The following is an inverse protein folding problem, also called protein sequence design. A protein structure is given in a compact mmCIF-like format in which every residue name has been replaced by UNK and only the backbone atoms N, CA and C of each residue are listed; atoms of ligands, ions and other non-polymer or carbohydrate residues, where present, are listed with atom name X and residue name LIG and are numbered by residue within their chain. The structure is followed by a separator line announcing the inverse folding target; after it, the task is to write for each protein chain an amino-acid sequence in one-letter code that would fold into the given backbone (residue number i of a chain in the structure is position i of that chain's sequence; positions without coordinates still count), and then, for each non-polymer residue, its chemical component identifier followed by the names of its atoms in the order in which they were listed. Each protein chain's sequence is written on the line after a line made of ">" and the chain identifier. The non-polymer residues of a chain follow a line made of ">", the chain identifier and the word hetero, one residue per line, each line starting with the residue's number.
data_IF_191803364893
#
_entry.id   IF_191803364893
#
_cell.length_a   1.000
_cell.length_b   1.000
_cell.length_c   1.000
_cell.angle_alpha   90.00
_cell.angle_beta   90.00
_cell.angle_gamma   90.00
#
_symmetry.space_group_name_H-M   'P 1'
#
loop_
_entity.id
_entity.type
_entity.pdbx_description
1 polymer ?
#
# COMPACT_ATOMS: atom_id res chain seq x y z
N UNK A 1 7.72 -19.93 -1.31
CA UNK A 1 7.41 -19.01 -1.72
C UNK A 1 7.77 -17.63 -0.82
N UNK A 2 8.87 -16.30 -1.91
CA UNK A 2 9.24 -15.59 -0.82
C UNK A 2 8.76 -14.38 -1.02
N UNK A 3 7.90 -13.71 -0.37
CA UNK A 3 7.24 -12.65 -0.25
C UNK A 3 7.82 -11.43 0.87
N UNK A 4 7.75 -10.19 0.70
CA UNK A 4 8.01 -9.27 1.21
C UNK A 4 6.10 -8.26 1.28
N UNK A 5 5.66 -7.58 2.54
CA UNK A 5 5.05 -6.36 2.68
C UNK A 5 5.74 -5.44 3.40
N UNK A 6 5.19 -4.34 2.90
CA UNK A 6 6.43 -2.79 3.14
C UNK A 6 4.92 -2.01 3.57
N UNK A 7 5.60 -1.26 4.48
CA UNK A 7 4.49 -0.33 4.96
C UNK A 7 5.35 1.24 5.79
N UNK A 8 4.83 2.39 5.02
CA UNK A 8 6.05 3.74 5.49
C UNK A 8 5.94 3.66 6.98
N UNK A 9 6.65 3.85 7.93
CA UNK A 9 7.03 4.20 9.23
C UNK A 9 7.41 5.76 10.06
N UNK A 10 7.64 6.12 10.97
CA UNK A 10 8.17 7.27 11.10
C UNK A 10 9.37 6.83 11.36
N UNK A 11 9.81 5.72 11.44
CA UNK A 11 10.91 5.33 11.87
C UNK A 11 11.77 5.09 10.07
N UNK A 12 11.02 5.17 9.68
CA UNK A 12 11.72 4.64 8.22
C UNK A 12 10.77 3.41 7.00
N UNK A 13 10.98 2.78 7.27
CA UNK A 13 9.60 1.00 7.07
C UNK A 13 9.92 0.11 7.35
N UNK A 14 8.51 -0.36 7.60
CA UNK A 14 8.43 -1.91 8.06
C UNK A 14 8.01 -2.94 7.28
N UNK A 15 8.77 -3.95 7.47
CA UNK A 15 8.88 -4.54 6.37
C UNK A 15 8.54 -6.51 6.77
N UNK A 16 7.03 -6.95 6.56
CA UNK A 16 7.27 -8.28 7.21
C UNK A 16 7.39 -9.20 5.50
N UNK A 17 8.11 -10.48 5.75
CA UNK A 17 8.61 -11.61 4.26
C UNK A 17 8.05 -12.75 5.41
N UNK A 18 7.76 -13.40 4.21
CA UNK A 18 6.92 -14.65 4.61
C UNK A 18 8.02 -15.84 3.55
N UNK A 19 8.96 -16.45 3.95
CA UNK A 19 9.91 -17.07 3.38
C UNK A 19 9.69 -18.66 4.26
N UNK A 20 9.11 -19.77 2.86
CA UNK A 20 8.84 -20.95 3.30
C UNK A 20 7.79 -21.09 4.27
N UNK A 21 6.46 -20.52 4.67
CA UNK A 21 5.69 -20.10 5.83
C UNK A 21 6.11 -19.34 7.04
N UNK A 22 7.72 -19.30 6.89
CA UNK A 22 8.38 -18.80 7.93
C UNK A 22 8.04 -16.99 8.07
N UNK A 23 7.69 -16.56 9.31
CA UNK A 23 7.57 -15.15 9.29
C UNK A 23 8.56 -13.85 9.67
N UNK A 24 9.19 -13.20 9.48
CA UNK A 24 10.44 -12.31 9.47
C UNK A 24 10.04 -10.75 9.54
N UNK A 25 10.50 -10.03 10.08
CA UNK A 25 10.35 -8.45 10.18
C UNK A 25 11.48 -7.90 9.87
N UNK A 26 11.62 -6.50 10.05
CA UNK A 26 12.45 -5.70 9.62
C UNK A 26 12.29 -4.48 9.75
N UNK A 27 12.63 -3.40 10.49
CA UNK A 27 12.50 -2.10 10.64
C UNK A 27 13.87 -1.18 9.80
N UNK A 28 13.91 -0.52 9.14
CA UNK A 28 15.13 0.02 8.30
C UNK A 28 14.61 1.33 8.24
N UNK A 29 15.41 2.25 8.09
CA UNK A 29 15.29 3.65 8.02
C UNK A 29 15.45 4.21 6.37
N UNK A 30 16.02 3.18 5.41
CA UNK A 30 16.34 3.20 3.87
C UNK A 30 15.53 1.98 3.25
N UNK A 31 15.20 1.99 1.87
CA UNK A 31 14.41 0.43 1.75
C UNK A 31 15.65 -0.76 0.70
N UNK A 32 16.79 0.17 0.79
CA UNK A 32 17.92 -0.80 0.64
C UNK A 32 18.49 -1.47 1.61
N UNK A 33 18.04 -1.00 2.72
CA UNK A 33 18.37 -2.03 4.22
C UNK A 33 17.57 -2.75 3.92
N UNK A 34 16.49 -3.75 3.08
CA UNK A 34 14.99 -4.21 3.25
C UNK A 34 15.60 -5.51 2.04
N UNK A 35 15.84 -6.26 2.71
CA UNK A 35 15.95 -8.18 1.81
C UNK A 35 14.37 -8.10 1.56
N UNK A 36 14.22 -8.32 0.19
CA UNK A 36 13.10 -7.94 -0.38
C UNK A 36 12.98 -9.71 -1.18
N UNK A 37 11.50 -10.14 -1.17
CA UNK A 37 11.25 -11.81 -1.46
C UNK A 37 11.16 -11.13 -2.72
N UNK A 38 10.94 -12.21 -3.66
CA UNK A 38 10.87 -12.34 -5.22
C UNK A 38 9.31 -11.29 -5.32
N UNK A 39 8.50 -11.51 -4.79
CA UNK A 39 7.24 -10.37 -4.81
C UNK A 39 7.14 -9.65 -3.77
N UNK A 40 7.19 -8.40 -4.23
CA UNK A 40 7.38 -7.22 -2.78
C UNK A 40 5.95 -6.97 -2.94
N UNK A 41 4.78 -6.35 -2.16
CA UNK A 41 4.29 -5.39 -2.11
C UNK A 41 4.35 -4.51 -0.83
N UNK A 42 3.73 -3.01 -1.96
CA UNK A 42 4.02 -1.59 -1.07
C UNK A 42 3.32 -0.77 -0.70
N UNK A 43 3.28 -0.25 0.50
CA UNK A 43 1.91 0.16 0.68
C UNK A 43 2.56 2.25 0.62
N UNK A 44 2.28 1.99 -1.16
CA UNK A 44 2.91 3.46 -1.98
C UNK A 44 3.09 3.61 -3.17
N UNK A 45 2.85 4.59 -3.69
CA UNK A 45 2.56 4.85 -5.13
C UNK A 45 4.15 4.47 -6.15
N UNK A 46 4.46 3.67 -6.71
CA UNK A 46 5.24 3.35 -7.81
C UNK A 46 5.30 4.57 -8.93
N UNK A 47 4.66 4.43 -9.75
CA UNK A 47 4.33 4.83 -11.12
C UNK A 47 3.38 6.29 -10.63
N UNK A 48 3.59 7.03 -11.37
CA UNK A 48 2.89 8.51 -11.25
C UNK A 48 2.89 8.64 -12.84
N UNK A 49 1.52 9.63 -12.67
CA UNK A 49 1.23 10.09 -13.65
C UNK A 49 1.63 11.77 -13.87
N UNK A 50 1.79 12.20 -15.40
CA UNK A 50 2.69 13.63 -15.85
C UNK A 50 1.02 14.69 -15.80
N UNK A 51 -0.16 14.59 -16.03
CA UNK A 51 -0.95 15.43 -16.58
C UNK A 51 -2.62 14.96 -15.71
N UNK A 52 -2.59 13.92 -15.29
CA UNK A 52 -3.89 13.24 -15.29
C UNK A 52 -4.10 12.90 -13.90
N UNK A 53 -5.08 11.82 -13.13
CA UNK A 53 -5.30 11.08 -11.92
C UNK A 53 -5.02 9.39 -12.52
N UNK A 54 -4.30 8.75 -11.51
CA UNK A 54 -4.13 7.87 -12.14
C UNK A 54 -5.35 6.82 -11.74
N UNK A 55 -5.54 6.04 -13.06
CA UNK A 55 -6.74 5.27 -12.87
C UNK A 55 -6.69 3.98 -11.48
N UNK A 56 -4.90 3.39 -11.44
CA UNK A 56 -5.98 2.57 -10.31
C UNK A 56 -5.91 3.41 -9.34
N UNK A 57 -5.62 4.61 -8.73
CA UNK A 57 -6.13 5.46 -7.78
C UNK A 57 -7.67 5.08 -7.23
N UNK A 58 -8.42 5.46 -8.59
CA UNK A 58 -9.86 5.32 -8.55
C UNK A 58 -10.43 4.20 -8.54
N UNK A 59 -9.39 2.68 -9.43
CA UNK A 59 -10.11 1.42 -9.28
C UNK A 59 -10.00 0.97 -7.50
N UNK A 60 -8.46 1.28 -6.66
CA UNK A 60 -8.75 0.91 -5.40
C UNK A 60 -9.98 1.39 -4.57
N UNK A 61 -10.56 2.64 -5.02
CA UNK A 61 -11.60 3.28 -4.80
C UNK A 61 -12.45 2.53 -4.53
N UNK A 62 -13.17 1.86 -5.92
CA UNK A 62 -14.31 1.16 -6.27
C UNK A 62 -14.26 0.00 -5.17
N UNK A 63 -13.42 -0.87 -5.13
CA UNK A 63 -13.33 -1.79 -4.39
C UNK A 63 -13.37 -1.31 -2.38
N UNK A 64 -13.31 -0.47 -1.91
CA UNK A 64 -13.78 0.22 -1.05
C UNK A 64 -15.19 0.40 -1.01
N UNK A 65 -15.87 1.31 -1.82
CA UNK A 65 -17.69 1.09 -1.90
C UNK A 65 -17.87 -0.04 -0.84
N UNK A 66 -19.37 0.30 -0.47
CA UNK A 66 -19.71 1.96 0.67
C UNK A 66 -18.68 1.75 1.49
N UNK A 67 -18.03 3.23 2.05
CA UNK A 67 -18.04 3.80 3.27
C UNK A 67 -16.21 4.35 3.47
N UNK A 68 -15.48 3.28 2.32
CA UNK A 68 -13.96 3.59 3.00
C UNK A 68 -13.44 3.78 2.00
N UNK A 69 -13.85 4.91 0.98
CA UNK A 69 -13.01 5.34 0.00
C UNK A 69 -12.44 6.29 0.14
N UNK A 70 -12.06 6.63 1.02
CA UNK A 70 -11.48 7.96 1.49
C UNK A 70 -10.26 7.51 1.95
N UNK A 71 -9.89 6.28 2.50
CA UNK A 71 -8.54 5.92 2.62
C UNK A 71 -7.70 5.55 1.40
N UNK A 72 -8.15 5.49 0.07
CA UNK A 72 -7.02 6.35 -1.12
C UNK A 72 -6.89 7.22 -1.50
N UNK A 73 -6.20 7.65 -1.13
CA UNK A 73 -5.88 9.57 -1.60
C UNK A 73 -5.53 9.34 -3.08
N UNK A 74 -5.62 10.96 -3.70
CA UNK A 74 -4.64 11.10 -5.38
C UNK A 74 -3.24 11.06 -5.04
N UNK A 75 -2.60 9.50 -5.66
CA UNK A 75 -1.37 10.20 -5.74
C UNK A 75 -0.42 11.50 -6.43
N UNK A 76 0.66 12.14 -5.65
CA UNK A 76 0.61 13.51 -6.68
C UNK A 76 1.05 13.05 -8.07
N UNK A 77 1.06 14.24 -9.05
CA UNK A 77 2.05 13.72 -10.56
C UNK A 77 3.00 13.90 -10.04
N UNK A 78 4.08 13.15 -10.87
CA UNK A 78 5.54 12.74 -11.30
C UNK A 78 5.87 14.03 -11.16
N UNK A 79 5.84 15.36 -11.54
CA UNK A 79 6.30 16.48 -11.54
C UNK A 79 6.23 16.96 -10.31
N UNK A 80 5.58 16.52 -8.99
CA UNK A 80 5.15 16.94 -8.11
C UNK A 80 7.03 17.08 -7.07
N UNK A 81 7.19 15.41 -7.43
CA UNK A 81 8.82 15.62 -6.74
C UNK A 81 10.05 16.79 -7.22
N UNK A 82 9.38 17.27 -8.18
CA UNK A 82 10.47 18.87 -8.76
C UNK A 82 10.24 19.98 -8.26
N UNK A 83 8.85 19.97 -7.28
CA UNK A 83 8.41 21.45 -6.99
C UNK A 83 9.04 21.70 -5.76
N UNK A 84 9.14 22.90 -5.46
CA UNK A 84 10.42 23.27 -4.03
C UNK A 84 9.04 23.54 -3.00
N UNK A 85 7.98 23.60 -2.94
CA UNK A 85 7.41 23.41 -2.41
C UNK A 85 6.01 22.81 -2.42
N UNK A 86 4.90 23.12 -1.09
CA UNK A 86 3.49 22.55 -1.02
C UNK A 86 2.96 23.65 -2.70
N UNK A 87 2.68 24.94 -2.13
CA UNK A 87 1.89 25.67 -2.79
C UNK A 87 2.09 25.46 -4.21
N UNK A 88 3.15 25.61 -4.87
CA UNK A 88 3.99 25.52 -6.08
C UNK A 88 3.43 24.11 -6.87
N UNK A 89 3.81 22.76 -6.43
CA UNK A 89 3.23 21.56 -6.40
C UNK A 89 1.67 21.74 -6.73
N UNK A 90 0.69 21.86 -5.43
CA UNK A 90 -0.83 21.87 -5.49
C UNK A 90 -1.33 22.73 -6.87
N UNK A 91 -0.85 23.75 -7.29
CA UNK A 91 -0.97 24.57 -8.17
C UNK A 91 -0.94 24.21 -9.45
N UNK A 92 0.39 23.83 -9.77
CA UNK A 92 0.79 22.65 -10.74
C UNK A 92 -0.36 21.82 -11.37
N UNK A 93 -0.40 20.67 -9.83
CA UNK A 93 -1.68 19.88 -9.91
C UNK A 93 -3.39 20.18 -10.21
N UNK A 94 -3.33 21.36 -9.68
CA UNK A 94 -4.58 22.27 -9.83
C UNK A 94 -4.83 22.18 -11.47
N UNK A 95 -3.89 23.01 -11.77
CA UNK A 95 -3.79 23.31 -13.46
C UNK A 95 -3.11 22.53 -14.47
N UNK A 96 -2.82 21.36 -14.23
CA UNK A 96 -2.63 20.45 -15.92
C UNK A 96 -3.15 19.59 -15.28
N UNK A 97 -3.89 18.84 -14.52
CA UNK A 97 -4.49 17.51 -14.33
C UNK A 97 -5.96 17.67 -13.52
N UNK A 98 -6.50 18.98 -13.09
CA UNK A 98 -7.89 19.65 -12.65
C UNK A 98 -7.84 19.16 -11.42
N UNK A 99 -7.05 18.82 -10.56
CA UNK A 99 -7.06 18.14 -8.53
C UNK A 99 -5.90 19.00 -8.26
N UNK A 100 -6.60 19.27 -7.05
CA UNK A 100 -5.62 19.79 -5.56
C UNK A 100 -4.31 18.35 -4.88
N UNK A 101 -3.22 18.90 -4.73
CA UNK A 101 -2.38 18.02 -4.40
C UNK A 101 -2.74 18.38 -2.67
N UNK A 102 -3.22 16.74 -2.15
CA UNK A 102 -3.65 16.98 -0.55
C UNK A 102 -2.30 16.84 0.30
N UNK A 103 -2.04 17.43 1.25
CA UNK A 103 -1.16 17.85 2.20
C UNK A 103 -0.39 16.36 2.59
N UNK A 104 -1.64 15.30 2.65
CA UNK A 104 -1.26 13.91 2.72
C UNK A 104 0.03 13.38 2.19
N UNK A 105 -0.45 13.47 0.46
CA UNK A 105 0.18 13.66 -0.45
C UNK A 105 1.35 13.98 -0.84
N UNK A 106 1.26 15.24 -0.47
CA UNK A 106 2.76 15.92 -0.54
C UNK A 106 3.96 15.84 0.56
N UNK A 107 3.44 15.17 1.60
CA UNK A 107 4.41 14.79 3.03
C UNK A 107 4.80 13.48 2.44
N UNK A 108 3.92 12.87 1.88
CA UNK A 108 4.29 11.42 1.32
C UNK A 108 5.95 11.40 0.19
N UNK A 109 5.88 12.78 -0.73
CA UNK A 109 7.15 12.77 -1.62
C UNK A 109 8.12 12.34 -1.41
N UNK A 110 8.75 11.99 -0.32
CA UNK A 110 10.07 11.71 -0.03
C UNK A 110 9.93 10.37 0.00
N UNK A 111 9.50 9.90 0.43
CA UNK A 111 8.95 8.31 0.77
C UNK A 111 8.69 7.73 -0.88
N UNK A 112 7.50 8.03 -1.56
CA UNK A 112 7.31 7.59 -3.26
C UNK A 112 8.89 7.75 -4.11
N UNK A 113 9.63 8.96 -3.78
CA UNK A 113 11.23 8.92 -4.19
C UNK A 113 12.36 8.38 -3.99
N UNK A 114 11.98 7.52 -2.46
CA UNK A 114 12.71 6.50 -2.08
C UNK A 114 12.25 5.16 -2.73
N UNK A 115 10.92 5.23 -3.02
CA UNK A 115 10.42 3.52 -3.74
C UNK A 115 10.72 3.67 -5.36
N UNK A 116 10.93 4.42 -6.01
CA UNK A 116 10.56 4.90 -7.46
C UNK A 116 13.18 4.64 -7.38
N UNK A 117 13.24 5.43 -6.34
CA UNK A 117 15.16 4.92 -6.45
C UNK A 117 15.66 3.84 -6.16
N UNK A 118 14.81 3.03 -5.03
CA UNK A 118 14.98 2.18 -5.25
C UNK A 118 14.29 0.63 -6.02
N UNK A 119 14.12 1.21 -6.55
CA UNK A 119 12.68 0.08 -6.96
C UNK A 119 13.51 -1.23 -8.02
N UNK A 120 13.10 -2.44 -7.22
CA UNK A 120 13.36 -3.46 -8.18
C UNK A 120 12.41 -4.42 -8.88
N UNK A 121 12.52 -5.25 -9.72
CA UNK A 121 11.55 -5.83 -10.49
C UNK A 121 10.90 -6.80 -9.33
N UNK A 122 10.02 -7.24 -9.88
CA UNK A 122 9.07 -7.84 -8.60
C UNK A 122 8.31 -6.69 -7.28
N UNK A 123 8.79 -5.51 -7.57
CA UNK A 123 7.62 -4.67 -6.62
C UNK A 123 6.40 -4.24 -7.19
N UNK A 124 5.58 -4.23 -6.30
CA UNK A 124 4.07 -3.94 -7.37
C UNK A 124 3.56 -2.49 -5.80
N UNK A 125 2.89 -2.07 -6.23
CA UNK A 125 2.19 -0.91 -5.85
C UNK A 125 0.66 -2.01 -5.12
N UNK A 126 0.33 -1.86 -3.92
CA UNK A 126 -0.72 -2.67 -3.09
C UNK A 126 -1.67 -1.68 -2.03
N UNK A 127 -2.24 -2.29 -1.46
CA UNK A 127 -3.20 -1.53 -0.44
C UNK A 127 -4.02 -1.97 0.63
N UNK A 128 -3.12 -1.84 1.45
CA UNK A 128 -3.98 -2.85 2.85
C UNK A 128 -5.15 -2.76 3.11
N UNK A 129 -6.23 -1.86 3.53
CA UNK A 129 -7.36 -1.71 3.32
C UNK A 129 -8.55 -2.39 1.69
N UNK A 130 -7.67 -2.36 1.11
CA UNK A 130 -8.20 -3.09 -0.29
C UNK A 130 -7.51 -4.50 -0.18
N UNK A 131 -6.78 -4.99 0.34
CA UNK A 131 -6.32 -6.59 0.80
C UNK A 131 -7.24 -6.57 1.63
N UNK A 132 -7.43 -6.12 2.69
CA UNK A 132 -8.35 -6.44 3.82
C UNK A 132 -9.63 -6.72 3.30
N UNK A 133 -10.62 -5.88 2.51
CA UNK A 133 -11.88 -6.16 1.99
C UNK A 133 -11.69 -7.45 1.18
N UNK A 134 -10.57 -7.65 0.08
CA UNK A 134 -10.53 -8.71 -0.89
C UNK A 134 -10.96 -10.02 0.02
N UNK A 135 -10.14 -9.72 0.90
CA UNK A 135 -9.49 -11.50 2.11
C UNK A 135 -10.88 -11.70 2.80
N UNK A 136 -11.58 -10.30 3.63
CA UNK A 136 -12.98 -10.53 4.55
C UNK A 136 -14.14 -10.54 3.57
N UNK A 137 -14.15 -10.45 2.10
CA UNK A 137 -15.25 -10.03 1.26
C UNK A 137 -16.30 -8.81 1.46
N UNK A 138 -15.41 -7.90 2.32
CA UNK A 138 -16.14 -6.55 2.22
C UNK A 138 -14.96 -5.39 3.00
N UNK A 139 -15.44 -4.20 2.98
CA UNK A 139 -14.65 -2.90 3.51
C UNK A 139 -14.82 -2.84 4.96
N UNK A 140 -13.23 -3.03 5.54
CA UNK A 140 -13.38 -2.86 6.91
C UNK A 140 -14.45 -1.85 7.79
N UNK A 141 -15.19 -2.47 8.67
CA UNK A 141 -16.55 -1.79 9.41
C UNK A 141 -15.44 -0.28 10.30
N UNK A 142 -14.94 -0.71 10.94
CA UNK A 142 -14.20 0.27 11.73
C UNK A 142 -12.81 0.94 11.18
N UNK A 143 -12.14 1.92 11.58
CA UNK A 143 -10.87 2.73 11.32
C UNK A 143 -10.03 2.09 11.85
N UNK A 144 -9.21 1.94 10.97
CA UNK A 144 -7.47 1.65 11.94
C UNK A 144 -7.17 1.99 12.74
N UNK A 145 -7.52 3.51 12.93
CA UNK A 145 -7.45 4.16 14.47
C UNK A 145 -8.39 3.93 15.88
N UNK A 146 -9.40 3.09 15.66
CA UNK A 146 -9.88 2.89 17.16
C UNK A 146 -9.73 1.60 16.75
N UNK A 147 -10.20 0.90 18.08
CA UNK A 147 -9.88 -0.34 18.91
C UNK A 147 -10.40 -1.34 18.44
N UNK A 148 -11.66 -1.22 17.98
CA UNK A 148 -12.66 -2.34 16.69
C UNK A 148 -12.03 -2.65 15.65
N UNK A 149 -11.33 -1.29 14.88
CA UNK A 149 -10.72 -1.30 13.43
C UNK A 149 -9.38 -1.95 13.74
N UNK A 150 -8.71 -2.03 14.61
CA UNK A 150 -7.35 -2.73 14.97
C UNK A 150 -7.99 -4.15 15.31
N UNK A 151 -8.95 -4.21 16.05
CA UNK A 151 -9.39 -5.89 16.43
C UNK A 151 -9.78 -6.69 14.97
N UNK A 152 -10.85 -5.60 14.23
CA UNK A 152 -10.59 -6.73 13.06
C UNK A 152 -9.97 -6.78 12.29
N UNK A 153 -8.52 -5.97 12.04
CA UNK A 153 -7.33 -6.74 11.41
C UNK A 153 -6.78 -7.57 11.73
N UNK A 154 -6.89 -7.69 13.08
CA UNK A 154 -5.69 -8.32 14.05
C UNK A 154 -6.69 -9.86 13.67
N UNK A 155 -7.89 -10.10 13.80
CA UNK A 155 -9.00 -11.20 13.61
C UNK A 155 -8.26 -11.65 12.32
N UNK A 156 -8.06 -11.17 11.41
CA UNK A 156 -8.00 -11.71 10.04
C UNK A 156 -6.41 -12.20 10.07
N UNK A 157 -5.78 -11.22 10.67
CA UNK A 157 -4.04 -11.96 10.51
C UNK A 157 -3.91 -13.08 11.30
N UNK A 158 -4.87 -13.44 12.67
CA UNK A 158 -4.85 -14.14 13.17
C UNK A 158 -5.09 -16.05 12.45
N UNK A 159 -5.99 -15.59 11.23
CA UNK A 159 -6.77 -16.59 10.82
C UNK A 159 -5.57 -17.26 9.62
N UNK A 160 -4.41 -16.24 9.52
CA UNK A 160 -2.96 -16.76 8.55
C UNK A 160 -2.02 -16.92 9.53
N UNK A 161 -2.20 -17.12 10.72
CA UNK A 161 -1.35 -17.53 11.65
C UNK A 161 -0.08 -16.46 11.91
N UNK A 162 -0.44 -15.59 11.34
CA UNK A 162 0.42 -14.23 11.33
C UNK A 162 0.82 -14.02 12.67
N UNK A 163 2.32 -13.83 13.55
CA UNK A 163 2.77 -13.43 14.66
C UNK A 163 2.37 -11.99 15.15
N UNK A 164 2.20 -11.90 16.12
CA UNK A 164 2.13 -11.06 16.92
C UNK A 164 2.45 -9.56 16.88
N UNK A 165 3.10 -8.96 15.52
CA UNK A 165 4.22 -8.07 15.55
C UNK A 165 3.59 -6.63 15.04
N UNK A 166 2.25 -6.74 16.04
CA UNK A 166 1.40 -5.49 15.97
C UNK A 166 1.75 -5.41 17.43
N UNK A 167 2.27 -5.92 18.65
CA UNK A 167 2.41 -6.22 20.04
C UNK A 167 3.49 -5.77 20.32
N UNK A 168 4.76 -5.37 18.84
CA UNK A 168 5.90 -4.94 19.38
C UNK A 168 5.84 -3.55 19.75
N UNK A 169 7.02 -3.10 20.39
CA UNK A 169 7.20 -1.77 20.44
C UNK A 169 8.62 -1.45 20.31
N UNK A 170 8.60 -0.99 18.93
CA UNK A 170 9.93 -0.49 18.21
C UNK A 170 9.28 1.01 17.72
N UNK A 171 10.32 1.81 18.78
CA UNK A 171 10.63 3.51 18.67
C UNK A 171 9.78 4.00 17.13
N UNK A 172 9.03 4.89 16.44
CA UNK A 172 8.56 5.13 15.56
C UNK A 172 8.06 4.10 14.53
N UNK A 173 7.34 3.34 14.98
CA UNK A 173 6.65 2.07 14.82
C UNK A 173 5.33 2.06 14.51
N UNK A 174 4.11 2.33 14.59
CA UNK A 174 2.99 2.52 15.51
C UNK A 174 2.03 0.93 15.01
N UNK A 175 1.13 0.17 15.83
CA UNK A 175 0.47 -0.93 15.52
C UNK A 175 -0.13 -0.58 14.02
N UNK A 176 -0.75 0.09 13.51
CA UNK A 176 -1.05 0.27 12.42
C UNK A 176 -0.44 -0.32 11.03
N UNK A 177 0.91 0.22 11.59
CA UNK A 177 2.45 -0.08 9.94
C UNK A 177 2.61 -1.06 10.61
N UNK A 178 3.00 -2.14 11.45
CA UNK A 178 2.59 -3.73 11.21
C UNK A 178 1.56 -4.40 10.76
N UNK A 179 -0.06 -4.05 11.24
CA UNK A 179 -0.92 -4.32 10.78
C UNK A 179 -0.69 -4.24 9.09
N UNK A 180 -0.28 -3.30 8.57
CA UNK A 180 -0.28 -3.01 6.62
C UNK A 180 0.41 -3.63 6.43
N UNK A 181 1.84 -3.91 6.71
CA UNK A 181 2.68 -4.57 6.67
C UNK A 181 2.35 -6.46 6.68
N UNK A 182 1.90 -6.64 7.52
CA UNK A 182 1.32 -8.20 7.63
C UNK A 182 0.49 -8.41 6.66
N UNK A 183 -0.63 -7.50 6.54
CA UNK A 183 -1.66 -8.00 5.28
C UNK A 183 -1.13 -7.62 4.11
N UNK A 184 -0.29 -7.12 3.35
CA UNK A 184 0.73 -7.33 2.82
C UNK A 184 1.51 -8.12 2.22
N UNK A 185 2.09 -8.73 3.27
CA UNK A 185 3.00 -9.92 2.62
C UNK A 185 2.21 -11.04 2.70
N UNK A 186 0.55 -11.67 3.47
CA UNK A 186 0.15 -12.20 3.22
C UNK A 186 -0.98 -12.39 2.23
N UNK A 187 -1.04 -10.82 1.36
CA UNK A 187 -1.74 -10.86 0.69
C UNK A 187 -0.91 -11.18 -0.45
N UNK A 188 0.86 -10.79 -1.01
CA UNK A 188 1.40 -11.46 -1.82
C UNK A 188 1.66 -13.05 -1.48
N UNK A 189 1.34 -13.48 -0.66
CA UNK A 189 1.70 -15.29 -0.82
C UNK A 189 0.46 -15.46 -1.50
N UNK A 190 -0.98 -14.87 -1.77
CA UNK A 190 -2.08 -15.36 -2.76
C UNK A 190 -2.04 -15.27 -4.24
N UNK A 191 -2.92 -15.49 -5.21
CA UNK A 191 -2.95 -15.54 -6.43
C UNK A 191 -3.67 -14.48 -6.71
N UNK A 192 -2.48 -13.19 -7.16
CA UNK A 192 -2.77 -11.62 -7.55
C UNK A 192 -3.84 -11.53 -8.66
N UNK A 193 -4.75 -10.47 -8.59
CA UNK A 193 -5.05 -9.53 -9.72
C UNK A 193 -4.67 -8.05 -9.88
N UNK A 194 -4.18 -7.60 -10.76
CA UNK A 194 -3.79 -6.37 -11.01
C UNK A 194 -4.63 -5.37 -11.60
N UNK A 195 -4.76 -4.54 -10.75
CA UNK A 195 -5.70 -3.42 -11.33
C UNK A 195 -4.62 -2.00 -11.85
N UNK A 196 -5.11 -1.37 -13.02
CA UNK A 196 -5.71 -1.87 -14.00
C UNK A 196 -4.79 -2.98 -14.80
N UNK A 197 -5.90 -4.09 -15.68
CA UNK A 197 -5.81 -5.35 -15.39
C UNK A 197 -4.61 -5.11 -16.92
N UNK A 198 -4.62 -4.38 -17.65
CA UNK A 198 -3.70 -3.91 -18.90
C UNK A 198 -1.79 -3.49 -18.30
N UNK A 199 -1.88 -3.49 -17.16
CA UNK A 199 -1.15 -3.19 -16.17
C UNK A 199 -0.03 -2.06 -16.85
N UNK A 200 -0.24 -1.20 -17.05
CA UNK A 200 0.18 0.25 -17.65
C UNK A 200 1.32 0.64 -17.10
N UNK A 201 2.53 1.08 -17.56
CA UNK A 201 3.45 1.81 -17.07
C UNK A 201 3.30 3.46 -17.48
N UNK A 202 4.13 3.77 -16.12
CA UNK A 202 4.62 5.47 -16.48
C UNK A 202 5.10 5.83 -17.63
N UNK A 203 5.81 7.66 -18.06
CA UNK A 203 6.38 7.22 -19.06
C UNK A 203 8.30 6.84 -18.59
N UNK A 204 8.46 7.03 -17.59
CA UNK A 204 9.81 6.27 -16.59
C UNK A 204 9.62 4.86 -17.12
N UNK A 205 8.75 3.87 -17.28
CA UNK A 205 8.53 2.93 -16.94
C UNK A 205 8.34 1.95 -15.56
N UNK A 206 7.94 2.67 -14.76
CA UNK A 206 7.56 2.47 -13.44
C UNK A 206 5.75 1.74 -13.64
N UNK A 207 5.63 0.57 -12.76
CA UNK A 207 4.06 0.51 -12.72
C UNK A 207 3.28 1.44 -12.77
N UNK A 208 2.39 1.56 -13.29
CA UNK A 208 0.97 2.34 -13.21
C UNK A 208 -0.69 1.05 -12.74
N UNK A 209 -0.21 0.61 -12.06
CA UNK A 209 -1.17 -0.42 -11.38
C UNK A 209 -0.51 -1.17 -10.14
N UNK A 210 -1.82 -1.32 -9.41
CA UNK A 210 -1.74 -2.37 -8.01
C UNK A 210 -1.73 -3.69 -8.33
N UNK A 211 -1.16 -4.62 -7.40
CA UNK A 211 -1.69 -6.30 -7.11
C UNK A 211 -2.28 -5.82 -5.78
N UNK A 212 -3.89 -6.87 -6.20
CA UNK A 212 -4.57 -7.22 -5.11
C UNK A 212 -4.56 -8.66 -4.83
N UNK A 213 -5.18 -9.41 -3.70
CA UNK A 213 -5.36 -10.95 -4.02
C UNK A 213 -6.85 -10.71 -4.09
N UNK A 214 -6.58 -12.14 -4.67
CA UNK A 214 -8.09 -12.59 -5.66
C UNK A 214 -9.65 -12.69 -4.19
N UNK A 215 -10.23 -11.99 -5.00
CA UNK A 215 -11.23 -11.99 -4.03
C UNK A 215 -11.91 -13.40 -3.44
N UNK A 216 -11.81 -13.24 -2.03
CA UNK A 216 -12.90 -14.97 -1.34
C UNK A 216 -14.12 -14.50 -1.46
N UNK A 217 -14.70 -15.66 -2.71
CA UNK A 217 -16.24 -15.55 -2.21
C UNK A 217 -16.21 -16.18 -1.49
N UNK A 218 -17.01 -16.23 -0.52
CA UNK A 218 -17.55 -16.77 0.51
C UNK A 218 -19.10 -17.69 0.16
N UNK A 219 -19.04 -18.74 -0.62
CA UNK A 219 -20.04 -19.78 -1.17
C UNK A 219 -21.04 -19.61 0.36
N UNK A 220 -21.67 -18.97 0.26
CA UNK A 220 -23.04 -19.30 1.23
C UNK A 220 -23.46 -21.03 1.17
N UNK A 221 -23.09 -21.54 2.30
CA UNK A 221 -23.23 -22.75 2.64
C UNK A 221 -24.53 -22.67 2.96
N UNK A 222 -26.08 -23.04 2.67
CA UNK A 222 -27.38 -22.83 3.45
C UNK A 222 -27.18 -24.42 3.78
#
# INVERSE_FOLDING_TARGET
>A
MDVTGIDAAKAGWVAVSIKDGQFSWTVASSLDEIECGTRTYIDMPVGLEENKRRSVDRLLREELKPGRTSCVFNAPLRTALEQPDYHTANDYSKQHAGFGLSKQAWYLLPKIEQVRTHYQPGWVESHPEVCFARLTGHPARHSKRTVEGVAERIALLQRYACPAYWELNVRGVATDDWIDACLLAIAATLPAVYVPADCPVDITGFPLYAALPKKITFTETV
#
